data_IF_315684555222
#
_entry.id   IF_315684555222
#
_cell.length_a   1.000
_cell.length_b   1.000
_cell.length_c   1.000
_cell.angle_alpha   90.00
_cell.angle_beta   90.00
_cell.angle_gamma   90.00
#
_symmetry.space_group_name_H-M   'P 1'
#
loop_
_entity.id
_entity.type
_entity.pdbx_description
1 polymer ?
#
# COMPACT_ATOMS: atom_id res chain seq x y z
N UNK A 1 -11.42 7.30 42.98
CA UNK A 1 -11.09 8.03 41.51
C UNK A 1 -9.75 8.07 41.13
N UNK A 2 -9.53 7.41 39.96
CA UNK A 2 -8.22 7.30 39.90
C UNK A 2 -7.82 7.75 38.08
N UNK A 3 -7.43 8.69 37.95
CA UNK A 3 -6.94 9.58 37.20
C UNK A 3 -5.86 8.43 36.05
N UNK A 4 -5.83 8.58 35.23
CA UNK A 4 -5.18 7.93 33.88
C UNK A 4 -4.00 8.33 33.97
N UNK A 5 -2.39 8.09 34.19
CA UNK A 5 -1.06 8.80 34.25
C UNK A 5 -1.07 8.49 32.45
N UNK A 6 -0.19 9.46 31.79
CA UNK A 6 0.22 9.68 30.58
C UNK A 6 -0.94 9.46 29.36
N UNK A 7 -0.52 10.55 28.96
CA UNK A 7 -1.19 11.27 27.87
C UNK A 7 -0.41 10.88 26.04
N UNK A 8 -1.15 10.59 25.43
CA UNK A 8 -0.49 9.93 23.81
C UNK A 8 0.21 10.94 23.37
N UNK A 9 1.49 10.98 23.34
CA UNK A 9 2.52 11.49 22.90
C UNK A 9 3.88 11.89 22.97
N UNK A 10 4.13 11.43 24.60
CA UNK A 10 5.77 11.44 25.55
C UNK A 10 5.88 10.08 25.22
N UNK A 11 6.22 9.72 23.97
CA UNK A 11 7.39 8.31 24.08
C UNK A 11 8.49 9.03 24.53
N UNK A 12 9.48 8.34 25.00
CA UNK A 12 10.70 8.91 25.56
C UNK A 12 11.79 8.97 24.20
N UNK A 13 12.15 10.03 23.42
CA UNK A 13 13.09 9.87 22.25
C UNK A 13 14.38 10.67 22.76
N UNK A 14 15.33 9.34 22.60
CA UNK A 14 16.59 10.09 22.70
C UNK A 14 17.14 10.88 21.58
N UNK A 15 17.33 12.01 21.67
CA UNK A 15 17.87 13.54 20.40
C UNK A 15 18.91 12.40 19.71
N UNK A 16 18.89 12.06 18.86
CA UNK A 16 20.15 11.91 17.94
C UNK A 16 20.59 13.43 17.46
N UNK A 17 21.55 13.77 17.69
CA UNK A 17 22.14 15.12 16.74
C UNK A 17 22.05 15.21 15.82
N UNK A 18 22.00 15.96 14.92
CA UNK A 18 22.30 16.69 13.30
C UNK A 18 23.98 16.61 13.24
N UNK A 19 24.59 15.18 13.18
CA UNK A 19 26.20 15.42 12.72
C UNK A 19 26.44 16.22 11.05
N UNK A 20 26.13 17.62 10.98
CA UNK A 20 26.54 17.83 9.80
C UNK A 20 28.05 17.84 9.53
N UNK A 21 28.93 16.62 8.43
CA UNK A 21 30.11 16.84 8.44
C UNK A 21 30.83 15.53 8.08
N UNK A 22 29.89 14.35 8.27
CA UNK A 22 30.46 12.56 8.33
C UNK A 22 29.98 12.05 6.99
N UNK A 23 31.06 11.67 6.36
CA UNK A 23 30.17 10.40 5.08
C UNK A 23 28.84 9.81 5.45
N UNK A 24 28.14 10.13 4.79
CA UNK A 24 26.69 9.59 5.11
C UNK A 24 26.72 7.99 5.30
N UNK A 25 26.41 8.22 7.04
CA UNK A 25 26.50 6.55 7.44
C UNK A 25 25.81 5.69 6.29
N UNK A 26 25.93 4.42 5.73
CA UNK A 26 25.11 3.80 5.23
C UNK A 26 23.95 3.16 5.88
N UNK A 27 22.51 3.84 4.58
CA UNK A 27 21.20 3.61 4.66
C UNK A 27 21.18 1.85 5.84
N UNK A 28 22.09 1.18 5.60
CA UNK A 28 21.64 0.05 6.59
C UNK A 28 22.16 -0.14 7.58
N UNK A 29 23.24 0.56 7.89
CA UNK A 29 23.71 0.77 9.48
C UNK A 29 23.02 0.95 10.98
N UNK A 30 21.67 1.61 10.18
CA UNK A 30 21.12 1.83 11.58
C UNK A 30 19.52 1.54 11.30
N UNK A 31 18.97 1.90 12.80
CA UNK A 31 17.40 2.34 12.34
C UNK A 31 16.94 3.70 11.45
N UNK A 32 15.98 3.73 11.05
CA UNK A 32 15.03 5.03 10.65
C UNK A 32 14.06 5.07 10.93
N UNK A 33 13.84 6.56 11.29
CA UNK A 33 12.17 6.91 11.87
C UNK A 33 12.19 7.68 10.55
N UNK A 34 10.89 7.60 10.01
CA UNK A 34 10.12 8.43 9.15
C UNK A 34 8.81 8.54 9.40
N UNK A 35 8.64 10.26 9.60
CA UNK A 35 7.24 10.46 9.85
C UNK A 35 6.23 10.96 9.51
N UNK A 36 5.29 11.16 9.78
CA UNK A 36 3.86 10.22 8.69
C UNK A 36 4.03 11.86 7.34
N UNK A 37 4.42 12.82 7.79
CA UNK A 37 4.91 14.46 6.73
C UNK A 37 5.66 14.09 6.27
N UNK A 38 6.74 12.84 6.18
CA UNK A 38 7.85 13.03 5.41
C UNK A 38 7.82 11.90 4.27
N UNK A 39 6.72 11.66 3.84
CA UNK A 39 6.40 10.66 2.90
C UNK A 39 6.95 11.11 1.48
N UNK A 40 7.59 9.90 0.76
CA UNK A 40 8.23 10.16 -0.55
C UNK A 40 7.17 10.25 -1.19
N UNK A 41 7.06 11.32 -2.16
CA UNK A 41 5.79 11.59 -3.40
C UNK A 41 6.58 11.32 -4.90
N UNK A 42 7.71 11.32 -5.05
CA UNK A 42 8.40 10.67 -6.01
C UNK A 42 8.09 9.15 -6.60
N UNK A 43 7.17 8.82 -6.74
CA UNK A 43 6.54 7.46 -7.10
C UNK A 43 5.50 7.75 -8.45
N UNK A 44 5.30 6.52 -8.85
CA UNK A 44 4.14 6.22 -10.07
C UNK A 44 2.95 6.66 -9.63
N UNK A 45 2.36 8.11 -10.54
CA UNK A 45 0.89 8.00 -9.95
C UNK A 45 0.05 7.96 -11.14
N UNK A 46 -1.17 7.80 -10.64
CA UNK A 46 -2.21 7.34 -11.54
C UNK A 46 -3.68 8.48 -11.39
N UNK A 47 -4.21 8.86 -12.79
CA UNK A 47 -5.68 9.38 -12.10
C UNK A 47 -6.44 9.25 -10.79
N UNK A 48 -6.71 9.63 -9.65
CA UNK A 48 -7.45 9.34 -8.66
C UNK A 48 -6.55 9.16 -7.89
N UNK A 49 -5.16 8.14 -8.03
CA UNK A 49 -4.59 7.87 -7.10
C UNK A 49 -2.89 8.26 -7.12
N UNK A 50 -2.78 8.63 -5.10
CA UNK A 50 -1.35 9.27 -4.96
C UNK A 50 -1.04 7.92 -4.13
N UNK A 51 0.38 7.95 -4.59
CA UNK A 51 1.26 6.90 -3.60
C UNK A 51 2.09 7.74 -3.61
N UNK A 52 3.01 7.46 -2.24
CA UNK A 52 3.47 7.66 -1.12
C UNK A 52 4.79 6.59 -0.64
N UNK A 53 6.09 6.88 -1.14
CA UNK A 53 6.84 5.75 -0.10
C UNK A 53 7.12 6.21 1.22
N UNK A 54 7.11 5.35 2.48
CA UNK A 54 7.95 5.62 3.31
C UNK A 54 8.85 4.58 3.54
N UNK A 55 9.22 3.43 3.15
CA UNK A 55 9.80 2.50 3.21
C UNK A 55 10.48 2.11 1.91
N UNK A 56 11.46 2.41 1.64
CA UNK A 56 12.15 1.99 0.20
C UNK A 56 13.78 1.67 0.03
N UNK A 57 13.92 1.03 -0.91
CA UNK A 57 15.44 1.13 -1.53
C UNK A 57 15.95 2.49 -1.56
N UNK A 58 15.52 3.20 -1.92
CA UNK A 58 16.08 4.94 -1.96
C UNK A 58 15.85 5.68 -0.70
N UNK A 59 14.11 5.76 0.13
CA UNK A 59 14.34 6.24 1.43
C UNK A 59 15.25 5.89 2.51
N UNK A 60 15.63 4.44 2.64
CA UNK A 60 16.00 3.89 3.75
C UNK A 60 16.94 2.57 3.57
N UNK A 61 17.23 2.52 2.56
CA UNK A 61 17.94 1.05 1.90
C UNK A 61 17.26 -0.25 2.07
N UNK A 62 16.07 -0.17 1.69
CA UNK A 62 15.61 -1.62 1.66
C UNK A 62 15.62 -2.18 0.82
N UNK A 63 15.87 -4.08 0.71
CA UNK A 63 16.19 -4.99 -0.15
C UNK A 63 14.61 -5.08 -0.49
N UNK A 64 13.91 -6.11 0.52
CA UNK A 64 12.94 -6.92 0.36
C UNK A 64 11.73 -6.43 0.71
N UNK A 65 11.41 -4.97 1.23
CA UNK A 65 10.05 -4.27 1.80
C UNK A 65 10.09 -3.18 0.79
N UNK A 66 8.82 -2.73 -0.05
CA UNK A 66 8.71 -1.45 0.02
C UNK A 66 7.43 -1.09 0.96
N UNK A 67 7.14 -0.32 1.42
CA UNK A 67 5.79 0.21 2.14
C UNK A 67 5.54 1.70 2.03
N UNK A 68 4.41 2.16 1.51
CA UNK A 68 4.06 3.33 1.68
C UNK A 68 2.39 3.31 1.96
N UNK A 69 1.58 4.68 1.53
CA UNK A 69 0.44 5.04 1.81
C UNK A 69 0.28 5.32 0.13
N UNK A 70 -1.36 4.62 -0.29
CA UNK A 70 -1.71 5.14 -1.57
C UNK A 70 -3.04 5.75 -1.00
N UNK A 71 -3.38 7.13 -1.25
CA UNK A 71 -4.97 7.78 -1.28
C UNK A 71 -5.64 7.48 -2.47
N UNK A 72 -6.84 7.08 -2.37
CA UNK A 72 -7.27 6.98 -3.37
C UNK A 72 -8.97 7.98 -3.19
N UNK A 73 -8.68 8.75 -4.25
CA UNK A 73 -10.00 10.28 -4.72
C UNK A 73 -11.31 9.24 -4.61
N UNK A 74 -12.53 9.75 -4.62
CA UNK A 74 -13.65 9.73 -4.61
C UNK A 74 -14.09 9.03 -5.92
N UNK A 75 -15.12 7.85 -6.18
CA UNK A 75 -15.56 7.92 -7.56
C UNK A 75 -14.45 7.59 -8.26
N UNK A 76 -13.23 6.95 -7.55
CA UNK A 76 -12.17 6.13 -8.78
C UNK A 76 -11.85 4.61 -8.67
N UNK A 77 -12.13 4.50 -9.96
CA UNK A 77 -11.69 3.25 -10.10
C UNK A 77 -10.22 2.94 -10.65
N UNK A 78 -9.65 1.43 -10.53
CA UNK A 78 -8.18 1.67 -11.21
C UNK A 78 -8.48 0.64 -12.68
N UNK A 79 -7.71 0.52 -13.38
CA UNK A 79 -7.35 -0.75 -15.01
C UNK A 79 -7.41 -2.10 -14.00
N UNK A 80 -8.08 -2.80 -14.73
CA UNK A 80 -7.86 -4.63 -14.34
C UNK A 80 -6.24 -4.69 -14.62
N UNK A 81 -5.78 -5.03 -13.43
CA UNK A 81 -3.79 -5.43 -13.69
C UNK A 81 -3.59 -6.79 -12.41
N UNK A 82 -2.48 -6.85 -12.89
CA UNK A 82 -1.70 -7.45 -11.60
C UNK A 82 -0.53 -7.21 -11.45
N UNK A 83 0.15 -7.73 -10.49
CA UNK A 83 1.55 -7.16 -9.41
C UNK A 83 2.48 -8.41 -10.29
N UNK A 84 2.30 -8.66 -11.27
CA UNK A 84 3.24 -9.79 -11.34
C UNK A 84 3.65 -10.58 -10.51
N UNK A 85 5.03 -10.66 -10.27
CA UNK A 85 5.86 -11.44 -9.01
C UNK A 85 5.36 -10.77 -7.72
N UNK A 86 4.88 -9.85 -7.70
CA UNK A 86 5.04 -9.12 -6.40
C UNK A 86 3.81 -9.37 -5.39
N UNK A 87 4.41 -10.00 -4.06
CA UNK A 87 3.21 -10.09 -3.16
C UNK A 87 3.04 -8.50 -2.70
N UNK A 88 1.78 -8.53 -2.39
CA UNK A 88 1.31 -7.10 -1.56
C UNK A 88 0.48 -7.30 -0.68
N UNK A 89 0.42 -6.81 0.67
CA UNK A 89 -0.44 -6.66 1.72
C UNK A 89 -0.62 -5.28 1.74
N UNK A 90 -2.54 -5.11 2.06
CA UNK A 90 -2.77 -3.90 2.26
C UNK A 90 -3.33 -3.84 3.60
N UNK A 91 -3.31 -2.70 4.20
CA UNK A 91 -3.82 -2.34 5.38
C UNK A 91 -5.41 -1.22 5.22
N UNK A 92 -6.09 -0.86 5.70
CA UNK A 92 -7.18 0.43 5.19
C UNK A 92 -7.21 1.23 6.81
N UNK A 93 -6.50 2.32 6.09
CA UNK A 93 -6.36 3.47 7.29
C UNK A 93 -7.43 4.47 7.22
N UNK A 94 -8.33 4.61 6.88
CA UNK A 94 -9.80 5.64 6.25
C UNK A 94 -10.46 5.30 5.38
N UNK A 95 -11.78 5.32 4.99
CA UNK A 95 -12.76 5.57 3.98
C UNK A 95 -13.14 3.54 3.82
N UNK A 96 -13.35 3.71 2.40
CA UNK A 96 -14.18 2.22 2.65
C UNK A 96 -13.91 1.05 1.10
N UNK A 97 -12.64 1.21 0.67
CA UNK A 97 -12.16 0.99 -0.72
C UNK A 97 -12.31 -0.09 -1.08
N UNK A 98 -13.01 -1.17 -2.03
CA UNK A 98 -13.06 -2.00 -2.82
C UNK A 98 -12.29 -3.04 -3.55
N UNK A 99 -12.37 -4.28 -3.20
CA UNK A 99 -11.11 -4.80 -3.95
C UNK A 99 -11.77 -6.01 -4.89
N UNK A 100 -11.48 -5.77 -6.47
CA UNK A 100 -12.25 -6.52 -7.26
C UNK A 100 -11.87 -7.72 -8.15
N UNK A 101 -12.01 -8.83 -8.17
CA UNK A 101 -11.38 -10.02 -8.37
C UNK A 101 -12.31 -11.02 -9.28
N UNK A 102 -12.01 -12.28 -9.91
CA UNK A 102 -12.67 -13.29 -10.04
C UNK A 102 -12.48 -14.59 -9.40
N UNK A 103 -13.23 -14.47 -9.21
CA UNK A 103 -13.35 -16.09 -8.48
C UNK A 103 -13.90 -17.29 -9.12
N UNK A 104 -13.64 -18.83 -9.59
CA UNK A 104 -14.48 -20.19 -9.55
C UNK A 104 -14.54 -20.63 -8.65
N UNK A 105 -14.01 -20.60 -7.67
CA UNK A 105 -14.10 -21.98 -6.29
C UNK A 105 -15.90 -22.56 -6.50
N UNK A 106 -16.58 -21.52 -6.79
CA UNK A 106 -17.89 -22.16 -7.06
C UNK A 106 -18.17 -23.07 -8.22
N UNK A 107 -17.37 -23.06 -9.21
CA UNK A 107 -17.44 -23.79 -10.84
C UNK A 107 -17.55 -23.23 -11.37
N UNK A 108 -18.18 -21.65 -11.72
CA UNK A 108 -18.46 -21.01 -12.71
C UNK A 108 -17.90 -19.30 -12.24
N UNK A 109 -16.88 -18.78 -13.36
CA UNK A 109 -16.54 -17.26 -12.65
C UNK A 109 -17.15 -16.40 -12.54
N UNK A 110 -17.02 -15.81 -11.52
CA UNK A 110 -18.26 -14.74 -10.83
C UNK A 110 -16.61 -13.62 -10.48
N UNK A 111 -17.18 -12.22 -10.44
CA UNK A 111 -16.66 -11.00 -9.92
C UNK A 111 -17.15 -11.32 -8.33
N UNK A 112 -16.17 -10.82 -7.39
CA UNK A 112 -15.94 -10.89 -6.10
C UNK A 112 -15.75 -9.66 -5.89
N UNK A 113 -16.06 -8.79 -5.14
CA UNK A 113 -16.20 -7.77 -4.21
C UNK A 113 -15.88 -8.02 -2.82
N UNK A 114 -14.28 -7.53 -2.24
CA UNK A 114 -14.13 -7.45 -1.13
C UNK A 114 -14.12 -5.89 -0.64
N UNK A 115 -15.49 -5.90 -0.20
CA UNK A 115 -15.88 -4.66 0.55
C UNK A 115 -15.47 -4.33 1.94
N UNK A 116 -14.29 -3.42 2.20
CA UNK A 116 -13.30 -3.78 3.11
C UNK A 116 -13.49 -1.89 4.16
N UNK A 117 -13.50 -2.11 5.52
CA UNK A 117 -13.49 -1.01 6.73
C UNK A 117 -12.32 -0.45 7.09
N UNK A 118 -12.11 1.00 7.34
CA UNK A 118 -10.75 1.09 8.75
C UNK A 118 -10.18 0.08 9.43
N UNK A 119 -9.27 -0.48 9.40
CA UNK A 119 -8.77 -1.77 10.34
C UNK A 119 -8.33 -2.66 9.29
N UNK A 120 -9.35 -3.48 8.36
CA UNK A 120 -9.13 -4.33 7.68
C UNK A 120 -7.93 -4.31 7.07
N UNK A 121 -7.39 -6.05 6.31
CA UNK A 121 -6.30 -6.24 5.73
C UNK A 121 -6.85 -7.31 4.52
N UNK A 122 -5.71 -6.45 3.46
CA UNK A 122 -5.97 -7.63 1.97
C UNK A 122 -4.48 -7.99 1.99
N UNK A 123 -4.85 -9.07 1.13
CA UNK A 123 -3.43 -9.72 0.28
C UNK A 123 -3.95 -9.88 -0.84
N UNK A 124 -3.33 -9.60 -1.77
CA UNK A 124 -2.72 -9.61 -3.43
C UNK A 124 -1.97 -10.67 -4.01
N UNK A 125 -2.07 -11.94 -3.56
CA UNK A 125 -1.20 -13.08 -4.41
C UNK A 125 -0.75 -12.35 -6.10
N UNK A 126 0.64 -12.96 -5.83
CA UNK A 126 1.32 -12.73 -6.94
C UNK A 126 -0.08 -12.76 -8.46
N UNK A 127 0.48 -12.21 -9.55
CA UNK A 127 -0.38 -12.55 -10.54
C UNK A 127 -1.68 -12.90 -10.86
N UNK A 128 -2.76 -12.22 -9.80
CA UNK A 128 -3.98 -12.06 -9.61
C UNK A 128 -4.33 -10.92 -9.97
N UNK A 129 -5.17 -11.36 -11.39
CA UNK A 129 -5.88 -10.06 -11.89
C UNK A 129 -6.78 -9.31 -10.78
N UNK A 130 -7.08 -7.80 -10.44
CA UNK A 130 -7.64 -7.30 -9.11
C UNK A 130 -8.22 -5.48 -10.07
N UNK A 131 -9.07 -5.37 -9.39
CA UNK A 131 -9.10 -3.46 -9.75
C UNK A 131 -9.14 -3.12 -8.03
N UNK A 132 -8.62 -2.06 -7.64
CA UNK A 132 -8.91 -1.24 -6.71
C UNK A 132 -10.18 -0.21 -7.29
N UNK A 133 -11.16 -0.20 -6.32
CA UNK A 133 -12.01 0.97 -6.73
C UNK A 133 -12.31 2.02 -4.75
N UNK A 134 -12.34 3.07 -5.55
CA UNK A 134 -13.16 3.65 -3.91
C UNK A 134 -14.67 4.12 -4.60
N UNK A 135 -15.67 3.87 -4.41
CA UNK A 135 -17.37 3.81 -4.82
C UNK A 135 -17.68 4.88 -4.16
N UNK A 136 -17.08 5.60 -2.71
CA UNK A 136 -17.63 6.82 -2.15
C UNK A 136 -17.97 7.82 -3.17
N UNK A 137 -18.51 8.65 -3.04
CA UNK A 137 -18.49 9.60 -4.06
C UNK A 137 -17.76 11.05 -3.38
N UNK A 138 -17.90 11.14 -2.39
CA UNK A 138 -17.29 12.35 -1.44
C UNK A 138 -16.05 12.00 -0.35
N UNK A 139 -15.82 10.96 -0.19
CA UNK A 139 -14.83 10.30 0.78
C UNK A 139 -13.17 9.95 0.13
N UNK A 140 -12.38 10.65 0.32
CA UNK A 140 -11.10 9.50 0.03
C UNK A 140 -10.88 8.39 0.88
N UNK A 141 -10.60 7.17 0.16
CA UNK A 141 -9.86 6.52 0.66
C UNK A 141 -8.38 5.93 1.39
N UNK A 142 -7.84 5.79 2.24
CA UNK A 142 -6.24 6.02 2.95
C UNK A 142 -5.78 4.67 2.85
N UNK A 143 -4.60 3.95 2.34
CA UNK A 143 -4.48 2.42 2.30
C UNK A 143 -2.76 2.71 2.46
N UNK A 144 -2.46 1.67 3.31
CA UNK A 144 -1.00 1.49 3.88
C UNK A 144 -0.49 0.24 3.05
N UNK A 145 0.23 0.30 1.80
CA UNK A 145 0.09 -0.71 1.16
C UNK A 145 1.96 -1.19 1.30
N UNK A 146 2.29 -2.80 1.09
CA UNK A 146 3.78 -3.50 1.68
C UNK A 146 3.45 -3.94 0.43
N UNK A 147 4.17 -3.80 -0.18
CA UNK A 147 4.93 -5.10 -1.45
C UNK A 147 6.77 -5.30 -1.05
N UNK A 148 6.39 -6.50 -1.35
CA UNK A 148 8.28 -7.50 -1.72
C UNK A 148 9.04 -6.99 -2.80
N UNK A 149 8.34 -6.31 -3.70
CA UNK A 149 9.16 -5.43 -4.85
C UNK A 149 9.62 -4.28 -4.37
N UNK A 150 10.86 -3.30 -4.93
CA UNK A 150 11.28 -2.01 -4.99
C UNK A 150 10.25 -1.68 -5.51
N UNK A 151 10.65 -1.81 -7.09
CA UNK A 151 9.97 -1.06 -7.79
C UNK A 151 8.19 -1.84 -8.15
N UNK A 152 7.43 -1.24 -8.78
CA UNK A 152 6.18 -1.32 -8.67
C UNK A 152 6.06 -1.95 -10.17
N UNK A 153 5.60 -3.37 -10.01
CA UNK A 153 4.65 -3.87 -10.89
C UNK A 153 3.82 -3.64 -11.02
N UNK A 154 3.37 -2.95 -12.36
CA UNK A 154 1.97 -3.04 -12.73
C UNK A 154 1.59 -3.64 -14.33
N UNK A 155 1.33 -4.79 -14.18
CA UNK A 155 0.52 -5.10 -15.59
C UNK A 155 -0.80 -4.74 -15.99
N UNK A 156 -0.84 -4.28 -16.70
CA UNK A 156 -2.23 -3.75 -17.23
C UNK A 156 -3.00 -4.66 -18.09
N UNK A 157 -4.67 -5.20 -18.07
CA UNK A 157 -4.90 -6.06 -18.54
C UNK A 157 -6.23 -5.48 -18.91
N UNK A 158 -6.82 -6.49 -20.37
CA UNK A 158 -8.33 -5.84 -20.79
C UNK A 158 -9.47 -6.15 -19.61
N UNK A 159 -9.27 -7.19 -19.23
CA UNK A 159 -10.53 -7.51 -18.08
C UNK A 159 -9.48 -8.74 -17.43
N UNK A 160 -10.59 -8.71 -16.32
CA UNK A 160 -10.10 -9.61 -15.02
C UNK A 160 -10.15 -10.99 -15.65
N UNK A 161 -9.64 -11.88 -15.07
CA UNK A 161 -9.42 -13.50 -15.45
C UNK A 161 -9.44 -14.50 -14.15
N UNK A 162 -9.47 -15.22 -14.27
CA UNK A 162 -9.36 -16.44 -13.07
C UNK A 162 -7.64 -17.06 -13.13
N UNK A 163 -6.25 -16.57 -12.70
CA UNK A 163 -5.54 -17.29 -12.79
C UNK A 163 -5.19 -18.61 -13.17
N UNK A 164 -4.54 -19.33 -14.16
CA UNK A 164 -4.27 -20.98 -14.44
C UNK A 164 -5.33 -21.11 -14.97
N UNK A 165 -6.25 -20.60 -15.44
CA UNK A 165 -6.97 -21.40 -16.89
C UNK A 165 -6.19 -20.63 -17.94
N UNK A 166 -5.49 -21.04 -19.01
CA UNK A 166 -5.11 -20.82 -19.82
C UNK A 166 -5.89 -20.16 -20.81
N UNK A 167 -5.63 -18.81 -21.12
CA UNK A 167 -6.56 -17.90 -22.00
C UNK A 167 -6.24 -18.85 -23.63
N UNK A 168 -6.80 -19.76 -23.85
CA UNK A 168 -6.36 -20.13 -25.12
C UNK A 168 -7.48 -19.27 -26.43
#
# INVERSE_FOLDING_TARGET
MSKPLTTPGEGFHPHLGDGAGHPATPLRARLHHIRADELDGDTAQTGGMRRFAAVSGATVGSEKLWMGQTHVAPSTSSSDHHHGESETAIHVVSGHPEFVFLDDSGGTPQEIRLRTSPGDYIFVPPFVPHREENPDPAEEAVVVIARSTQEAIVVNLPHLYVPGHEQD
#
